data_IF_944332991235
#
_entry.id   IF_944332991235
#
_cell.length_a   1.000
_cell.length_b   1.000
_cell.length_c   1.000
_cell.angle_alpha   90.00
_cell.angle_beta   90.00
_cell.angle_gamma   90.00
#
_symmetry.space_group_name_H-M   'P 1'
#
loop_
_entity.id
_entity.type
_entity.pdbx_description
1 polymer ?
#
# COMPACT_ATOMS: atom_id res chain seq x y z
N UNK A 1 -9.58 -30.06 0.53
CA UNK A 1 -9.82 -29.31 1.87
C UNK A 1 -8.25 -28.91 2.26
N UNK A 2 -7.86 -27.62 1.67
CA UNK A 2 -6.64 -26.97 1.93
C UNK A 2 -6.57 -25.69 1.72
N UNK A 3 -7.87 -24.79 1.63
CA UNK A 3 -7.98 -23.34 1.09
C UNK A 3 -7.71 -22.41 2.32
N UNK A 4 -7.10 -22.61 3.33
CA UNK A 4 -6.90 -21.62 4.67
C UNK A 4 -5.18 -22.10 4.56
N UNK A 5 -4.32 -22.70 4.38
CA UNK A 5 -3.11 -22.33 4.10
C UNK A 5 -2.60 -21.85 2.80
N UNK A 6 -3.32 -22.30 1.89
CA UNK A 6 -3.24 -21.52 0.48
C UNK A 6 -2.89 -19.91 0.52
N UNK A 7 -4.46 -19.47 1.40
CA UNK A 7 -5.00 -17.56 1.43
C UNK A 7 -3.80 -17.15 2.22
N UNK A 8 -3.37 -17.53 3.12
CA UNK A 8 -2.33 -17.27 3.79
C UNK A 8 -0.94 -17.07 3.15
N UNK A 9 -0.87 -18.38 2.40
CA UNK A 9 0.71 -17.96 1.75
C UNK A 9 0.77 -17.09 0.21
N UNK A 10 -0.90 -16.96 -0.33
CA UNK A 10 -0.88 -16.12 -0.67
C UNK A 10 -0.76 -14.60 -0.61
N UNK A 11 -1.46 -14.45 0.66
CA UNK A 11 -1.50 -13.36 1.52
C UNK A 11 0.82 -13.01 2.00
N UNK A 12 1.03 -13.90 2.26
CA UNK A 12 2.56 -13.67 2.76
C UNK A 12 3.48 -13.22 1.52
N UNK A 13 3.35 -14.34 0.29
CA UNK A 13 3.73 -13.92 -0.84
C UNK A 13 3.34 -12.07 -1.19
N UNK A 14 1.91 -11.65 -1.33
CA UNK A 14 1.72 -9.97 -1.36
C UNK A 14 2.51 -9.18 -0.41
N UNK A 15 2.92 -9.76 0.94
CA UNK A 15 3.63 -8.78 1.94
C UNK A 15 4.95 -9.04 1.21
N UNK A 16 5.54 -9.98 1.04
CA UNK A 16 6.71 -9.84 0.57
C UNK A 16 7.06 -9.04 -0.74
N UNK A 17 6.16 -9.31 -1.53
CA UNK A 17 6.86 -8.30 -2.87
C UNK A 17 6.22 -6.89 -2.68
N UNK A 18 5.60 -6.33 -1.48
CA UNK A 18 5.30 -4.70 -1.18
C UNK A 18 6.24 -4.96 -0.55
N UNK A 19 7.20 -4.87 0.84
CA UNK A 19 8.45 -4.97 1.65
C UNK A 19 9.67 -4.78 0.16
N UNK A 20 9.44 -5.60 -0.50
CA UNK A 20 10.50 -5.74 -1.69
C UNK A 20 10.40 -4.22 -2.56
N UNK A 21 9.01 -3.61 -3.15
CA UNK A 21 9.24 -2.78 -3.23
C UNK A 21 9.55 -1.50 -2.70
N UNK A 22 8.94 -1.46 -1.21
CA UNK A 22 9.56 -0.25 0.02
C UNK A 22 10.89 -0.28 -0.24
N UNK A 23 11.98 -1.50 -0.37
CA UNK A 23 12.62 -1.79 -0.11
C UNK A 23 14.27 -1.00 -0.86
N UNK A 24 13.14 -1.22 -2.16
CA UNK A 24 14.24 -0.59 -3.40
C UNK A 24 13.71 1.01 -3.77
N UNK A 25 12.68 1.73 -3.23
CA UNK A 25 12.60 2.69 -3.00
C UNK A 25 13.47 3.27 -1.61
N UNK A 26 13.60 2.88 -0.37
CA UNK A 26 14.64 3.10 0.36
C UNK A 26 16.09 3.47 -0.26
N UNK A 27 16.31 1.85 -1.46
CA UNK A 27 17.70 1.94 -1.75
C UNK A 27 17.95 3.57 -2.72
N UNK A 28 16.71 3.81 -3.29
CA UNK A 28 17.17 4.08 -4.51
C UNK A 28 17.60 6.18 -3.65
N UNK A 29 16.72 5.97 -2.38
CA UNK A 29 16.71 7.55 -1.54
C UNK A 29 18.45 7.46 -1.38
N UNK A 30 18.59 6.26 -0.35
CA UNK A 30 19.96 6.56 -0.04
C UNK A 30 21.15 6.68 -1.04
N UNK A 31 20.52 6.11 -2.08
CA UNK A 31 21.90 6.29 -3.49
C UNK A 31 21.82 7.92 -3.76
N UNK A 32 20.51 8.45 -3.73
CA UNK A 32 20.25 9.78 -3.84
C UNK A 32 21.08 10.27 -3.00
N UNK A 33 21.06 10.06 -1.55
CA UNK A 33 21.12 11.29 -0.63
C UNK A 33 23.22 10.85 -0.43
N UNK A 34 23.74 9.66 -0.64
CA UNK A 34 24.91 9.33 -0.74
C UNK A 34 25.74 9.65 -2.07
N UNK A 35 24.82 10.15 -2.87
CA UNK A 35 25.52 10.99 -4.10
C UNK A 35 25.30 12.44 -4.32
N UNK A 36 24.56 13.21 -3.83
CA UNK A 36 24.56 14.39 -3.26
C UNK A 36 25.53 14.70 -2.09
N UNK A 37 25.46 13.91 -1.11
CA UNK A 37 27.00 14.27 -0.19
C UNK A 37 28.18 14.15 -0.73
N UNK A 38 28.33 13.02 -1.80
CA UNK A 38 29.92 13.04 -2.60
C UNK A 38 30.26 14.28 -3.25
N UNK A 39 29.38 14.82 -3.81
CA UNK A 39 29.15 15.85 -5.03
C UNK A 39 29.54 17.21 -4.46
N UNK A 40 28.78 17.06 -3.22
CA UNK A 40 28.67 18.76 -1.94
C UNK A 40 30.21 18.38 -1.73
N UNK A 41 30.63 17.46 -0.87
CA UNK A 41 32.15 17.49 -0.61
C UNK A 41 33.36 17.48 -1.80
N UNK A 42 32.75 17.05 -2.90
CA UNK A 42 33.90 17.49 -3.88
C UNK A 42 33.63 19.34 -3.97
N UNK A 43 32.71 19.87 -4.73
CA UNK A 43 32.64 20.76 -4.64
C UNK A 43 33.01 22.05 -3.42
N UNK A 44 32.59 21.50 -2.21
CA UNK A 44 33.55 22.23 -0.66
C UNK A 44 34.99 22.11 -1.10
N UNK A 45 35.49 20.89 -1.65
CA UNK A 45 36.84 20.82 -1.81
C UNK A 45 37.65 21.51 -2.61
N UNK A 46 37.27 21.43 -3.95
CA UNK A 46 37.58 22.68 -4.80
C UNK A 46 37.38 24.46 -4.25
N UNK A 47 36.32 24.65 -3.49
CA UNK A 47 36.74 25.64 -3.38
C UNK A 47 37.14 26.23 -2.26
N UNK A 48 37.63 25.11 -1.28
CA UNK A 48 38.75 25.57 -0.27
C UNK A 48 39.76 25.53 -0.61
N UNK A 49 40.53 24.70 -1.51
CA UNK A 49 41.46 24.51 -2.18
C UNK A 49 41.84 25.93 -2.52
N UNK A 50 40.89 27.09 -2.70
CA UNK A 50 41.37 28.58 -3.47
C UNK A 50 41.04 29.23 -1.86
N UNK A 51 40.96 28.75 -0.87
CA UNK A 51 40.48 29.49 0.37
C UNK A 51 41.24 28.73 1.98
N UNK A 52 41.64 29.36 2.71
CA UNK A 52 42.37 28.96 3.79
C UNK A 52 40.98 28.56 4.81
N UNK A 53 40.75 27.49 5.18
CA UNK A 53 40.13 27.13 6.53
C UNK A 53 38.63 27.36 6.54
N UNK A 54 37.99 26.33 6.89
CA UNK A 54 36.77 26.22 7.56
C UNK A 54 36.09 24.94 8.33
N UNK A 55 36.62 24.72 9.60
CA UNK A 55 35.71 23.52 9.97
C UNK A 55 34.10 23.12 10.10
N UNK A 56 33.92 21.89 9.91
CA UNK A 56 32.60 22.07 10.14
C UNK A 56 31.33 21.94 8.18
N UNK A 57 30.54 21.66 8.02
CA UNK A 57 29.69 21.56 7.24
C UNK A 57 29.07 23.00 7.52
N UNK A 58 28.91 24.03 6.08
CA UNK A 58 28.36 25.22 6.33
C UNK A 58 26.85 25.30 5.99
N UNK A 59 26.07 26.11 5.92
CA UNK A 59 24.39 26.42 5.46
C UNK A 59 24.66 26.65 4.18
N UNK A 60 26.05 26.65 3.58
CA UNK A 60 26.19 26.85 1.90
C UNK A 60 26.14 25.86 1.16
N UNK A 61 27.39 24.78 2.74
CA UNK A 61 27.14 23.25 1.82
C UNK A 61 25.81 22.84 2.08
N UNK A 62 25.03 22.85 3.18
CA UNK A 62 23.47 22.02 3.19
C UNK A 62 22.88 22.66 1.99
N UNK A 63 22.67 23.81 1.26
CA UNK A 63 22.02 24.19 0.68
C UNK A 63 22.67 23.44 -0.83
N UNK A 64 23.66 23.37 -1.55
CA UNK A 64 24.51 22.56 -2.34
C UNK A 64 24.08 21.14 -2.02
N UNK A 65 24.02 20.36 -0.90
CA UNK A 65 23.39 19.58 -0.89
C UNK A 65 21.88 18.79 -1.20
N UNK A 66 21.41 19.99 -0.76
CA UNK A 66 19.76 20.14 -1.07
C UNK A 66 19.46 20.50 -2.41
N UNK A 67 20.15 21.14 -3.09
CA UNK A 67 19.96 21.70 -4.62
C UNK A 67 20.57 20.23 -4.84
N UNK A 68 21.67 19.11 -5.18
CA UNK A 68 22.12 17.78 -5.06
C UNK A 68 20.55 16.66 -5.13
N UNK A 69 20.58 17.21 -4.17
CA UNK A 69 19.48 15.75 -4.06
C UNK A 69 18.09 16.25 -4.92
N UNK A 70 17.56 17.50 -5.20
CA UNK A 70 16.59 17.92 -6.01
C UNK A 70 16.57 17.36 -7.38
N UNK A 71 17.78 17.26 -7.83
CA UNK A 71 18.57 17.63 -8.91
C UNK A 71 18.83 15.64 -9.39
N UNK A 72 18.72 15.21 -8.27
CA UNK A 72 19.21 13.42 -8.83
C UNK A 72 17.62 13.05 -8.51
N UNK A 73 16.84 13.48 -7.49
CA UNK A 73 15.47 13.22 -7.49
C UNK A 73 14.66 13.87 -8.47
N UNK A 74 15.24 14.45 -9.30
CA UNK A 74 14.33 14.69 -10.29
C UNK A 74 14.92 13.97 -11.67
N UNK A 75 15.77 13.74 -11.52
CA UNK A 75 16.37 12.61 -12.63
C UNK A 75 15.96 10.91 -12.62
N UNK A 76 15.33 11.05 -11.46
CA UNK A 76 14.98 9.41 -11.02
C UNK A 76 13.43 9.96 -10.84
N UNK A 77 12.80 10.54 -10.75
CA UNK A 77 11.51 10.94 -10.63
C UNK A 77 10.72 9.74 -11.17
N UNK A 78 10.81 8.92 -12.42
CA UNK A 78 9.48 8.79 -13.49
C UNK A 78 10.07 7.29 -12.78
N UNK A 79 11.00 6.59 -12.46
CA UNK A 79 11.39 5.28 -11.14
C UNK A 79 10.71 5.09 -9.92
N UNK A 80 10.75 6.43 -9.21
CA UNK A 80 10.31 6.97 -7.95
C UNK A 80 8.80 6.36 -7.99
N UNK A 81 8.25 7.75 -8.82
CA UNK A 81 6.46 7.33 -9.33
C UNK A 81 6.37 6.13 -9.68
N UNK A 82 6.77 5.71 -10.10
CA UNK A 82 6.36 4.12 -11.02
C UNK A 82 6.35 2.76 -9.62
N UNK A 83 7.09 3.42 -9.02
CA UNK A 83 7.39 2.62 -7.22
C UNK A 83 6.30 3.04 -6.89
N UNK A 84 6.16 3.91 -6.43
CA UNK A 84 4.98 4.56 -5.76
C UNK A 84 3.70 4.31 -5.87
N UNK A 85 3.23 4.25 -7.05
CA UNK A 85 2.25 3.76 -7.67
C UNK A 85 1.91 2.40 -7.38
N UNK A 86 3.14 1.50 -7.87
CA UNK A 86 2.99 -0.03 -7.27
C UNK A 86 2.56 -0.46 -5.95
N UNK A 87 3.21 0.63 -4.99
CA UNK A 87 3.09 0.68 -3.55
C UNK A 87 1.92 0.28 -3.31
N UNK A 88 0.82 1.55 -3.90
CA UNK A 88 -0.04 2.02 -3.74
C UNK A 88 -1.26 1.16 -3.80
N UNK A 89 -0.90 0.26 -4.91
CA UNK A 89 -1.91 -1.09 -6.07
C UNK A 89 -1.79 -2.06 -5.06
N UNK A 90 -0.47 -2.44 -4.31
CA UNK A 90 -0.09 -3.25 -3.52
C UNK A 90 -0.97 -2.81 -2.26
N UNK A 91 -0.81 -2.15 -1.69
CA UNK A 91 -1.16 -2.15 -0.60
C UNK A 91 -2.96 -2.33 -0.42
N UNK A 92 -3.40 -1.57 -1.62
CA UNK A 92 -5.12 -1.71 -2.67
C UNK A 92 -5.03 -3.67 -2.21
N UNK A 93 -4.63 -4.22 -3.14
CA UNK A 93 -5.05 -5.24 -2.89
C UNK A 93 -4.70 -6.27 -1.54
N UNK A 94 -3.37 -5.62 -1.09
CA UNK A 94 -3.68 -6.47 0.31
C UNK A 94 -4.70 -6.28 1.22
N UNK A 95 -5.51 -4.83 1.14
CA UNK A 95 -6.32 -4.65 2.09
C UNK A 95 -7.64 -5.33 1.63
N UNK A 96 -7.96 -5.66 0.26
CA UNK A 96 -9.22 -5.92 0.28
C UNK A 96 -9.22 -7.15 -0.24
N UNK A 97 -7.64 -7.73 -0.13
CA UNK A 97 -7.75 -9.28 0.00
C UNK A 97 -8.16 -9.93 1.39
N UNK A 98 -7.75 -9.23 2.93
CA UNK A 98 -8.20 -9.28 4.01
C UNK A 98 -9.39 -8.84 3.91
N UNK A 99 -9.89 -7.88 3.62
CA UNK A 99 -11.88 -8.04 3.87
C UNK A 99 -12.64 -8.70 2.92
N UNK A 100 -11.98 -9.14 2.11
CA UNK A 100 -12.32 -10.97 1.38
C UNK A 100 -12.42 -11.59 2.41
N UNK A 101 -11.59 -12.01 2.72
CA UNK A 101 -11.12 -13.55 4.00
C UNK A 101 -11.94 -12.69 5.59
N UNK A 102 -11.78 -11.60 5.63
CA UNK A 102 -12.90 -11.36 7.15
C UNK A 102 -14.23 -11.39 6.63
N UNK A 103 -14.89 -11.46 5.71
CA UNK A 103 -16.03 -11.36 5.02
C UNK A 103 -16.30 -13.02 5.14
N UNK A 104 -16.04 -13.31 4.66
CA UNK A 104 -15.57 -14.68 3.97
C UNK A 104 -15.93 -15.84 5.59
N UNK A 105 -14.93 -15.65 6.44
CA UNK A 105 -15.54 -15.69 8.21
C UNK A 105 -16.29 -15.35 8.72
N UNK A 106 -16.66 -14.18 8.32
CA UNK A 106 -17.86 -13.99 8.83
C UNK A 106 -19.44 -14.29 8.92
N UNK A 107 -19.51 -14.24 7.50
CA UNK A 107 -20.40 -15.31 6.84
C UNK A 107 -20.29 -17.18 7.17
N UNK A 108 -19.38 -17.58 7.32
CA UNK A 108 -18.97 -18.88 7.69
C UNK A 108 -19.28 -19.19 9.47
N UNK A 109 -19.24 -18.39 9.84
CA UNK A 109 -19.44 -18.22 11.42
C UNK A 109 -21.03 -18.29 11.47
N UNK A 110 -21.53 -17.03 10.90
CA UNK A 110 -23.20 -17.13 11.07
C UNK A 110 -23.79 -18.48 10.43
N UNK A 111 -23.35 -19.04 9.59
CA UNK A 111 -23.73 -20.17 9.30
C UNK A 111 -23.75 -21.38 9.74
N UNK A 112 -22.67 -21.48 10.65
CA UNK A 112 -22.06 -22.29 11.66
C UNK A 112 -23.16 -22.56 12.78
N UNK A 113 -23.45 -21.20 12.89
CA UNK A 113 -24.19 -20.87 14.34
C UNK A 113 -25.40 -21.81 14.89
N UNK A 114 -25.59 -22.52 15.94
CA UNK A 114 -26.46 -22.79 16.30
C UNK A 114 -28.17 -22.62 16.32
N UNK A 115 -29.09 -22.23 14.95
CA UNK A 115 -30.42 -21.65 15.06
C UNK A 115 -31.19 -21.15 14.05
N UNK A 116 -30.47 -21.08 13.03
CA UNK A 116 -31.03 -21.31 11.38
C UNK A 116 -31.49 -22.47 10.74
N UNK A 117 -32.94 -22.31 11.64
CA UNK A 117 -33.85 -23.51 11.37
C UNK A 117 -34.97 -22.84 11.45
N UNK A 118 -35.81 -22.63 9.70
CA UNK A 118 -37.00 -22.39 9.87
C UNK A 118 -37.54 -21.51 10.15
N UNK A 119 -37.30 -20.23 9.09
CA UNK A 119 -38.58 -19.34 8.55
C UNK A 119 -39.11 -19.93 7.54
N UNK A 120 -40.05 -20.54 7.45
CA UNK A 120 -41.47 -21.16 6.42
C UNK A 120 -42.06 -19.95 6.39
N UNK A 121 -42.11 -19.50 4.84
CA UNK A 121 -42.78 -18.71 4.24
C UNK A 121 -44.33 -18.89 4.11
N UNK A 122 -44.82 -18.73 5.05
CA UNK A 122 -46.04 -19.17 4.93
C UNK A 122 -47.02 -18.24 3.95
N UNK A 123 -46.93 -18.32 2.71
CA UNK A 123 -48.01 -17.42 1.68
C UNK A 123 -49.20 -17.69 1.88
N UNK A 124 -49.67 -16.29 2.82
CA UNK A 124 -51.41 -16.13 2.65
C UNK A 124 -52.08 -17.02 1.55
N UNK A 125 -53.06 -18.23 1.72
CA UNK A 125 -54.21 -17.97 1.25
C UNK A 125 -55.04 -17.86 1.83
N UNK A 126 -55.91 -16.61 1.46
CA UNK A 126 -57.41 -16.77 2.15
C UNK A 126 -57.98 -16.14 1.01
N UNK A 127 -58.78 -16.90 -0.18
CA UNK A 127 -60.12 -16.25 -0.66
C UNK A 127 -61.21 -16.61 -0.11
N UNK A 128 -62.13 -15.62 -0.03
CA UNK A 128 -63.44 -15.56 -0.15
C UNK A 128 -64.14 -14.50 0.14
N UNK A 129 -64.81 -13.59 -1.04
CA UNK A 129 -65.82 -13.42 -0.72
C UNK A 129 -66.41 -12.06 -1.87
N UNK A 130 -67.49 -13.25 -2.20
CA UNK A 130 -68.14 -12.15 -3.24
C UNK A 130 -69.38 -13.01 -3.65
N UNK A 131 -70.31 -13.27 -3.04
CA UNK A 131 -71.55 -13.95 -2.73
C UNK A 131 -72.51 -13.14 -3.36
N UNK A 132 -72.53 -12.93 -4.93
CA UNK A 132 -73.88 -12.11 -5.33
C UNK A 132 -75.06 -12.46 -5.82
N UNK A 133 -76.24 -12.64 -6.31
CA UNK A 133 -77.36 -12.68 -6.34
C UNK A 133 -78.23 -13.96 -6.71
N UNK A 134 -79.10 -13.97 -6.59
CA UNK A 134 -80.38 -13.75 -7.73
C UNK A 134 -81.81 -13.08 -5.90
N UNK A 135 -82.40 -12.76 -6.53
CA UNK A 135 -83.41 -12.31 -7.82
C UNK A 135 -84.29 -11.42 -7.35
#
# INVERSE_FOLDING_TARGET
MNELPERRVLLARMEVAQAETQRHLGIIERQIAARAERLTITDRAKRRHHGRGASNWTNADERLFQEHVAELTLARRVEIDALTRKLERQDQAIAEFRSRQHAYAAWRSAAEAPGSSGCERNVRTLGADEEGSPV
#
